data_IF_891079488920
#
_entry.id   IF_891079488920
#
_cell.length_a   1.000
_cell.length_b   1.000
_cell.length_c   1.000
_cell.angle_alpha   90.00
_cell.angle_beta   90.00
_cell.angle_gamma   90.00
#
_symmetry.space_group_name_H-M   'P 1'
#
loop_
_entity.id
_entity.type
_entity.pdbx_description
1 polymer ?
#
# COMPACT_ATOMS: atom_id res chain seq x y z
N UNK A 1 7.81 0.11 -7.54
CA UNK A 1 9.29 0.14 -7.26
C UNK A 1 10.00 1.79 -6.64
N UNK A 2 9.47 3.11 -7.45
CA UNK A 2 9.35 4.24 -7.17
C UNK A 2 9.17 4.24 -5.68
N UNK A 3 7.94 3.91 -5.15
CA UNK A 3 7.21 4.03 -4.20
C UNK A 3 7.81 3.66 -3.29
N UNK A 4 8.89 2.69 -2.82
CA UNK A 4 9.64 2.36 -1.68
C UNK A 4 10.72 3.68 -1.23
N UNK A 5 11.63 3.63 -2.51
CA UNK A 5 12.29 4.84 -2.13
C UNK A 5 11.89 6.36 -1.71
N UNK A 6 10.63 6.60 -2.07
CA UNK A 6 10.16 7.53 -1.89
C UNK A 6 10.01 7.66 0.18
N UNK A 7 9.18 6.31 0.15
CA UNK A 7 8.89 6.57 1.63
C UNK A 7 10.72 6.38 2.81
N UNK A 8 11.38 5.87 1.86
CA UNK A 8 12.71 5.65 2.00
C UNK A 8 13.76 7.37 2.50
N UNK A 9 13.06 8.27 0.91
CA UNK A 9 13.45 9.66 1.14
C UNK A 9 12.97 10.73 1.94
N UNK A 10 11.81 10.73 1.77
CA UNK A 10 10.72 11.84 2.52
C UNK A 10 9.45 11.10 3.15
N UNK A 11 10.30 11.82 4.73
CA UNK A 11 9.26 11.49 5.82
C UNK A 11 7.97 12.13 5.55
N UNK A 12 7.78 12.64 4.79
CA UNK A 12 6.01 12.63 4.56
C UNK A 12 5.17 11.38 4.22
N UNK A 13 5.73 10.83 3.54
CA UNK A 13 5.24 9.18 3.32
C UNK A 13 5.51 8.63 4.48
N UNK A 14 5.77 8.81 5.60
CA UNK A 14 5.61 8.12 6.81
C UNK A 14 4.41 8.32 7.20
N UNK A 15 3.90 9.41 6.86
CA UNK A 15 2.13 9.69 7.40
C UNK A 15 1.51 8.63 7.22
N UNK A 16 0.29 8.52 7.92
CA UNK A 16 -1.18 7.71 7.42
C UNK A 16 -1.21 8.70 5.82
N UNK A 17 -1.49 9.82 6.48
CA UNK A 17 -1.96 10.35 4.58
C UNK A 17 -1.10 10.74 3.63
N UNK A 18 0.40 10.77 4.07
CA UNK A 18 1.54 10.35 2.72
C UNK A 18 1.43 8.58 2.18
N UNK A 19 1.39 8.45 3.14
CA UNK A 19 1.08 6.53 2.70
C UNK A 19 0.27 6.54 1.50
N UNK A 20 -1.58 6.66 2.06
CA UNK A 20 -2.65 6.45 1.08
C UNK A 20 -1.92 7.84 0.04
N UNK A 21 -1.69 8.71 -0.03
CA UNK A 21 -1.52 9.73 -1.57
C UNK A 21 -0.36 8.41 -2.23
N UNK A 22 0.71 7.99 -1.71
CA UNK A 22 1.58 7.22 -2.35
C UNK A 22 0.48 5.99 -3.19
N UNK A 23 -0.30 5.06 -2.05
CA UNK A 23 -0.96 3.84 -2.80
C UNK A 23 -1.84 4.48 -4.09
N UNK A 24 -2.76 5.81 -4.10
CA UNK A 24 -3.26 6.00 -4.68
C UNK A 24 -2.58 6.42 -6.32
N UNK A 25 -1.98 7.41 -5.81
CA UNK A 25 -0.55 7.41 -7.16
C UNK A 25 0.39 6.12 -7.58
N UNK A 26 0.49 5.79 -6.87
CA UNK A 26 1.71 4.88 -7.80
C UNK A 26 0.99 3.13 -8.01
N UNK A 27 -0.24 2.95 -7.20
CA UNK A 27 -0.98 1.88 -7.32
C UNK A 27 -2.36 1.66 -8.03
N UNK A 28 -2.85 2.77 -7.75
CA UNK A 28 -4.43 3.53 -8.02
C UNK A 28 -4.41 3.63 -10.21
N UNK A 29 -3.59 4.83 -10.26
CA UNK A 29 -2.99 5.32 -11.43
C UNK A 29 -2.29 4.23 -12.34
N UNK A 30 -1.94 3.22 -11.64
CA UNK A 30 -0.94 2.10 -12.67
C UNK A 30 -2.55 1.35 -12.93
N UNK A 31 -3.33 1.25 -12.83
CA UNK A 31 -4.43 0.02 -13.24
C UNK A 31 -4.63 -0.96 -12.92
N UNK A 32 -3.94 -1.18 -11.40
CA UNK A 32 -3.98 -2.40 -10.56
C UNK A 32 -5.62 -3.51 -10.67
N UNK A 33 -5.38 -4.07 -11.69
CA UNK A 33 -7.12 -4.71 -11.84
C UNK A 33 -7.11 -5.14 -10.56
N UNK A 34 -8.07 -4.94 -9.58
CA UNK A 34 -8.47 -5.64 -8.17
C UNK A 34 -9.99 -6.40 -8.60
N UNK A 35 -9.50 -6.82 -9.71
CA UNK A 35 -11.25 -7.21 -10.00
C UNK A 35 -10.45 -9.45 -10.88
N UNK A 36 -9.42 -9.24 -11.22
CA UNK A 36 -9.24 -10.63 -11.80
C UNK A 36 -8.24 -11.48 -11.10
N UNK A 37 -9.07 -12.47 -10.61
CA UNK A 37 -8.89 -13.31 -9.57
C UNK A 37 -8.08 -14.66 -10.00
N UNK A 38 -6.78 -14.00 -10.66
CA UNK A 38 -6.33 -15.03 -12.36
C UNK A 38 -4.98 -14.18 -11.97
N UNK A 39 -4.49 -13.37 -10.79
CA UNK A 39 -3.19 -12.67 -11.11
C UNK A 39 -2.42 -13.02 -9.99
N UNK A 40 -2.08 -14.01 -9.65
CA UNK A 40 -1.07 -14.88 -8.44
C UNK A 40 0.22 -13.87 -8.74
N UNK A 41 0.89 -12.88 -9.52
CA UNK A 41 1.97 -12.51 -10.03
C UNK A 41 1.55 -10.52 -9.16
N UNK A 42 0.27 -10.38 -9.25
CA UNK A 42 0.27 -9.40 -8.58
C UNK A 42 -0.05 -8.98 -7.04
N UNK A 43 -0.29 -10.15 -6.59
CA UNK A 43 -0.35 -10.83 -4.82
C UNK A 43 1.07 -10.48 -4.19
N UNK A 44 1.57 -11.21 -5.30
CA UNK A 44 3.59 -11.48 -4.85
C UNK A 44 4.21 -10.15 -4.88
N UNK A 45 3.41 -9.08 -5.86
CA UNK A 45 4.29 -7.90 -5.73
C UNK A 45 3.82 -6.90 -4.61
N UNK A 46 2.21 -7.11 -4.37
CA UNK A 46 1.71 -6.04 -3.05
C UNK A 46 2.40 -7.24 -1.64
N UNK A 47 2.13 -8.07 -1.67
CA UNK A 47 2.89 -8.85 -0.51
C UNK A 47 4.67 -8.32 -0.50
N UNK A 48 5.22 -8.58 -1.25
CA UNK A 48 6.73 -8.05 -1.02
C UNK A 48 6.55 -6.25 -0.72
N UNK A 49 6.06 -6.09 -1.25
CA UNK A 49 5.80 -4.29 -0.95
C UNK A 49 5.68 -3.88 0.35
N UNK A 50 4.50 -4.49 1.01
CA UNK A 50 4.04 -4.72 1.81
C UNK A 50 4.93 -5.34 3.08
N UNK A 51 5.04 -6.39 2.79
CA UNK A 51 6.77 -6.79 3.95
C UNK A 51 8.11 -6.04 3.87
N UNK A 52 8.07 -5.19 2.85
CA UNK A 52 9.33 -4.49 2.54
C UNK A 52 9.36 -3.19 3.74
N UNK A 53 7.83 -2.58 3.54
CA UNK A 53 7.28 -1.39 4.47
C UNK A 53 7.57 -1.91 5.70
N UNK A 54 7.06 -3.20 6.08
CA UNK A 54 6.73 -3.90 8.10
C UNK A 54 8.48 -3.86 7.70
N UNK A 55 8.76 -4.10 7.16
CA UNK A 55 10.90 -4.27 7.42
C UNK A 55 11.18 -3.09 7.81
N UNK A 56 10.79 -1.94 7.00
CA UNK A 56 11.39 -0.74 7.30
C UNK A 56 10.57 -0.01 8.66
N UNK A 57 9.47 -0.56 9.11
CA UNK A 57 8.52 -0.21 10.27
C UNK A 57 9.08 -0.68 11.42
N UNK A 58 9.74 -2.36 11.36
CA UNK A 58 10.46 -2.95 12.76
C UNK A 58 11.94 -1.97 12.63
N UNK A 59 12.78 -2.07 11.19
CA UNK A 59 14.02 -1.20 11.99
C UNK A 59 13.90 -0.10 12.66
N UNK A 60 12.89 1.17 12.00
CA UNK A 60 12.67 2.42 12.69
C UNK A 60 11.27 2.90 13.44
N UNK A 61 10.30 2.22 14.05
CA UNK A 61 9.46 1.93 14.88
C UNK A 61 9.01 3.54 15.12
N UNK A 62 9.90 4.33 15.34
CA UNK A 62 9.83 5.89 15.89
C UNK A 62 9.37 6.65 14.69
N UNK A 63 10.11 6.40 13.25
CA UNK A 63 9.70 7.60 12.12
C UNK A 63 8.29 7.11 11.61
N UNK A 64 7.92 6.26 12.16
CA UNK A 64 6.40 5.77 11.28
C UNK A 64 5.08 6.48 12.41
N UNK A 65 4.22 6.90 11.68
CA UNK A 65 3.15 6.82 12.40
C UNK A 65 1.98 5.95 12.37
N UNK A 66 2.13 4.75 11.80
CA UNK A 66 1.41 3.94 11.42
C UNK A 66 1.76 2.72 12.06
N UNK A 67 1.27 1.85 12.50
CA UNK A 67 1.92 0.37 12.73
C UNK A 67 1.68 -0.62 12.49
N UNK A 68 1.86 -2.03 12.36
CA UNK A 68 2.32 -3.04 11.80
C UNK A 68 0.49 -3.16 11.61
N UNK A 69 -0.18 -3.39 12.33
CA UNK A 69 -1.87 -3.50 12.06
C UNK A 69 -2.48 -3.01 11.05
N UNK A 70 -1.93 -1.43 10.70
CA UNK A 70 -2.10 -1.05 9.93
C UNK A 70 -1.89 -1.61 8.45
N UNK A 71 -0.62 -2.12 8.71
CA UNK A 71 -0.23 -2.89 7.38
C UNK A 71 -1.13 -4.24 6.94
N UNK A 72 -1.63 -4.42 8.17
CA UNK A 72 -2.20 -6.19 8.09
C UNK A 72 -3.49 -6.05 7.63
N UNK A 73 -4.26 -4.38 8.40
CA UNK A 73 -5.38 -4.05 7.23
C UNK A 73 -5.62 -3.18 6.08
N UNK A 74 -4.47 -3.03 5.74
CA UNK A 74 -4.20 -3.13 4.38
C UNK A 74 -4.54 -3.94 3.56
N UNK A 75 -3.47 -4.67 3.53
CA UNK A 75 -3.68 -6.34 3.22
C UNK A 75 -4.66 -7.02 2.94
N UNK A 76 -5.48 -6.99 4.04
CA UNK A 76 -7.04 -7.62 4.43
C UNK A 76 -7.73 -6.78 3.22
N UNK A 77 -7.62 -5.32 3.21
CA UNK A 77 -8.90 -4.76 2.56
C UNK A 77 -8.17 -4.80 1.03
N UNK A 78 -6.93 -4.70 0.62
CA UNK A 78 -6.55 -4.92 -1.02
C UNK A 78 -7.05 -6.53 -1.39
N UNK A 79 -6.91 -7.91 -0.38
CA UNK A 79 -7.64 -8.92 -1.00
C UNK A 79 -8.93 -9.32 -0.89
N UNK A 80 -9.48 -8.52 -0.07
CA UNK A 80 -10.98 -8.50 -0.15
C UNK A 80 -11.86 -7.72 -0.88
N UNK A 81 -10.83 -6.95 -2.36
CA UNK A 81 -11.24 -5.97 -2.87
C UNK A 81 -11.83 -4.81 -2.08
N UNK A 82 -12.31 -4.50 -0.84
CA UNK A 82 -12.84 -3.50 -0.60
C UNK A 82 -13.02 -2.39 -1.23
N UNK A 83 -11.58 -1.91 -1.13
CA UNK A 83 -11.21 -0.77 -2.09
C UNK A 83 -11.87 -0.29 -3.57
N UNK A 84 -12.31 -1.39 -4.01
CA UNK A 84 -13.00 -1.22 -5.46
C UNK A 84 -14.25 -0.42 -5.46
N UNK A 85 -14.85 -0.54 -4.10
CA UNK A 85 -15.94 0.08 -3.96
C UNK A 85 -15.76 1.75 -3.76
N UNK A 86 -14.58 1.90 -3.07
CA UNK A 86 -14.79 3.56 -3.00
C UNK A 86 -14.09 4.05 -4.59
N UNK A 87 -13.50 3.68 -5.52
CA UNK A 87 -13.39 3.72 -6.78
C UNK A 87 -14.62 4.13 -7.68
N UNK A 88 -15.83 2.94 -7.41
CA UNK A 88 -16.62 2.95 -8.18
C UNK A 88 -18.00 3.94 -7.83
N UNK A 89 -17.71 4.85 -6.93
CA UNK A 89 -18.77 5.87 -6.49
C UNK A 89 -18.22 7.43 -6.65
N UNK A 90 -17.32 7.41 -7.63
CA UNK A 90 -17.09 8.59 -8.52
C UNK A 90 -17.68 8.51 -10.29
N UNK A 91 -19.15 8.68 -10.04
CA UNK A 91 -20.05 9.06 -10.94
C UNK A 91 -20.78 9.81 -10.25
#
# INVERSE_FOLDING_TARGET
MVSLVQIMIDPYYRTLEGFCVLLGKDWVSYGYPFSDESNDWNDAVLFHFIHCIWTLLQQNVVEFQFNEEFLVFLMESFFNSQFGTFLHNSE
#
